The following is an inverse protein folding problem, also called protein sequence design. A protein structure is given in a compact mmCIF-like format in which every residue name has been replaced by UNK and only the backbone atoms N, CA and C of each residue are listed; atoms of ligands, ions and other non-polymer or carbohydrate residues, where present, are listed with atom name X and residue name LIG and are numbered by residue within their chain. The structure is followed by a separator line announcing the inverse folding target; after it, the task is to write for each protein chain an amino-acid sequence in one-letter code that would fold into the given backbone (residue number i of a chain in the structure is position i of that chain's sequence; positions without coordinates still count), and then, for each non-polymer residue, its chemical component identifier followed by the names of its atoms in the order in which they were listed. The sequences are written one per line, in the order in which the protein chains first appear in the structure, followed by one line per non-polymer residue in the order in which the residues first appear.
data_IF_707967904581
#
_entry.id   IF_707967904581
#
_cell.length_a   1.000
_cell.length_b   1.000
_cell.length_c   1.000
_cell.angle_alpha   90.00
_cell.angle_beta   90.00
_cell.angle_gamma   90.00
#
_symmetry.space_group_name_H-M   'P 1'
#
loop_
_entity.id
_entity.type
_entity.pdbx_description
1 polymer ?
#
# COMPACT_ATOMS: atom_id res chain seq x y z
N UNK A 1 9.99 193.65 -7.84
CA UNK A 1 10.86 194.64 -8.42
C UNK A 1 12.57 193.62 -9.10
N UNK A 2 12.61 193.99 -10.21
CA UNK A 2 13.72 194.86 -11.14
C UNK A 2 15.13 194.30 -11.23
N UNK A 3 15.49 194.37 -12.09
CA UNK A 3 15.33 194.90 -12.82
C UNK A 3 16.64 194.10 -13.44
N UNK A 4 17.05 194.09 -15.20
CA UNK A 4 17.30 194.81 -16.45
C UNK A 4 18.74 194.90 -16.46
N UNK A 5 19.43 195.25 -17.84
CA UNK A 5 18.86 195.85 -19.06
C UNK A 5 20.23 195.93 -19.75
N UNK A 6 20.47 195.50 -20.92
CA UNK A 6 20.83 196.15 -22.50
C UNK A 6 22.40 196.56 -22.61
N UNK A 7 22.48 196.20 -23.65
CA UNK A 7 23.30 197.33 -24.96
C UNK A 7 24.56 196.98 -25.32
N UNK A 8 24.50 197.01 -26.78
CA UNK A 8 25.38 197.58 -27.95
C UNK A 8 26.67 198.31 -27.25
N UNK A 9 27.77 198.18 -28.56
CA UNK A 9 27.95 198.63 -30.06
C UNK A 9 29.01 198.10 -31.07
N UNK A 10 29.00 198.39 -32.19
CA UNK A 10 30.22 198.08 -33.20
C UNK A 10 31.61 198.43 -32.81
N UNK A 11 32.55 197.97 -33.57
CA UNK A 11 32.88 197.28 -35.13
C UNK A 11 34.57 196.86 -35.15
N UNK A 12 35.02 195.88 -36.06
CA UNK A 12 35.53 195.59 -37.35
C UNK A 12 36.43 194.34 -37.11
N UNK A 13 37.00 194.03 -38.54
CA UNK A 13 37.51 193.11 -39.09
C UNK A 13 38.96 191.86 -38.48
N UNK A 14 39.32 191.01 -38.79
CA UNK A 14 40.38 190.40 -38.98
C UNK A 14 40.43 189.00 -39.38
N UNK A 15 41.67 188.05 -40.42
CA UNK A 15 42.06 186.98 -40.70
C UNK A 15 42.21 186.62 -40.24
N UNK A 16 42.17 185.20 -39.78
CA UNK A 16 42.42 183.25 -39.84
C UNK A 16 43.45 183.01 -38.97
N UNK A 17 43.59 181.53 -38.18
CA UNK A 17 42.75 180.48 -38.67
C UNK A 17 42.46 179.36 -37.64
N UNK A 18 41.47 178.67 -38.55
CA UNK A 18 40.74 177.55 -37.54
C UNK A 18 40.81 175.87 -38.08
N UNK A 19 42.24 175.80 -38.08
CA UNK A 19 43.29 174.23 -38.18
C UNK A 19 43.14 173.59 -36.81
N UNK A 20 42.69 174.18 -35.73
CA UNK A 20 42.44 173.11 -34.21
C UNK A 20 41.57 172.32 -34.30
N UNK A 21 40.55 172.56 -34.59
CA UNK A 21 38.44 172.01 -34.01
C UNK A 21 38.74 170.72 -35.43
N UNK A 22 39.01 170.66 -36.23
CA UNK A 22 39.23 169.00 -36.77
C UNK A 22 39.84 168.40 -36.53
N UNK A 23 40.65 168.12 -35.91
CA UNK A 23 41.72 167.31 -34.77
C UNK A 23 41.61 166.82 -33.70
N UNK A 24 40.66 167.97 -32.51
CA UNK A 24 39.79 167.07 -31.81
C UNK A 24 38.54 166.37 -31.76
N UNK A 25 37.98 166.31 -32.53
CA UNK A 25 36.58 166.13 -32.88
C UNK A 25 37.20 164.63 -33.65
N UNK A 26 38.12 164.20 -34.42
CA UNK A 26 38.80 163.02 -35.05
C UNK A 26 38.86 162.06 -33.61
N UNK A 27 39.56 162.46 -32.95
CA UNK A 27 40.59 161.76 -32.24
C UNK A 27 39.37 161.39 -30.83
N UNK A 28 38.44 162.29 -30.61
CA UNK A 28 36.54 161.61 -30.02
C UNK A 28 35.84 160.73 -30.64
N UNK A 29 35.91 161.01 -31.78
CA UNK A 29 35.35 159.47 -32.88
C UNK A 29 36.21 158.38 -32.93
N UNK A 30 37.34 158.27 -33.19
CA UNK A 30 38.31 157.07 -32.68
C UNK A 30 38.47 156.35 -31.79
N UNK A 31 38.55 157.22 -30.26
CA UNK A 31 37.98 156.71 -29.07
C UNK A 31 36.50 156.21 -28.55
N UNK A 32 35.55 157.03 -29.34
CA UNK A 32 34.76 156.34 -29.34
C UNK A 32 34.02 154.97 -30.01
N UNK A 33 35.01 154.41 -31.13
CA UNK A 33 34.77 153.77 -32.16
C UNK A 33 35.47 152.44 -31.29
N UNK A 34 36.80 153.22 -31.09
CA UNK A 34 37.32 151.89 -29.96
C UNK A 34 36.70 151.08 -28.95
N UNK A 35 35.83 152.43 -27.96
CA UNK A 35 35.07 151.52 -26.85
C UNK A 35 33.90 150.97 -27.40
N UNK A 36 33.42 151.32 -28.57
CA UNK A 36 32.36 150.31 -28.89
C UNK A 36 32.95 148.63 -29.54
N UNK A 37 34.16 149.29 -30.36
CA UNK A 37 34.72 147.72 -30.58
C UNK A 37 35.54 147.01 -28.98
N UNK A 38 35.86 147.33 -28.23
CA UNK A 38 36.01 147.01 -26.92
C UNK A 38 34.89 146.32 -26.43
N UNK A 39 33.70 146.73 -25.74
CA UNK A 39 32.53 146.76 -25.47
C UNK A 39 31.87 145.46 -26.31
N UNK A 40 32.01 145.41 -27.72
CA UNK A 40 30.96 144.37 -28.71
C UNK A 40 32.24 143.03 -28.53
N UNK A 41 33.60 143.29 -28.23
CA UNK A 41 34.75 142.22 -27.97
C UNK A 41 34.80 141.54 -26.60
N UNK A 42 34.05 142.32 -25.62
CA UNK A 42 34.03 142.08 -24.21
C UNK A 42 32.79 141.09 -24.61
N UNK A 43 31.44 141.32 -24.94
CA UNK A 43 30.45 140.93 -24.79
C UNK A 43 30.77 139.76 -25.67
N UNK A 44 31.09 139.65 -26.92
CA UNK A 44 31.01 138.43 -27.60
C UNK A 44 32.54 137.50 -26.84
N UNK A 45 33.45 137.78 -26.35
CA UNK A 45 34.20 136.94 -25.19
C UNK A 45 33.44 136.48 -24.34
N UNK A 46 32.30 137.37 -23.40
CA UNK A 46 31.71 136.62 -22.41
C UNK A 46 30.26 135.33 -23.03
N UNK A 47 30.14 135.92 -24.40
CA UNK A 47 29.54 135.01 -24.78
C UNK A 47 29.75 133.61 -25.31
N UNK A 48 30.80 133.57 -25.64
CA UNK A 48 31.66 132.68 -26.81
C UNK A 48 32.36 131.85 -24.68
N UNK A 49 33.02 132.14 -24.04
CA UNK A 49 33.29 131.93 -22.78
C UNK A 49 32.46 130.97 -21.83
N UNK A 50 30.96 131.84 -21.82
CA UNK A 50 29.93 131.29 -21.16
C UNK A 50 29.50 130.23 -22.04
N UNK A 51 29.40 129.81 -23.57
CA UNK A 51 28.89 128.73 -24.13
C UNK A 51 30.20 127.75 -23.61
N UNK A 52 31.39 128.06 -23.64
CA UNK A 52 32.39 127.37 -23.91
C UNK A 52 32.47 126.09 -22.26
N UNK A 53 32.21 127.14 -21.19
CA UNK A 53 31.70 126.78 -20.20
C UNK A 53 30.07 125.65 -19.95
N UNK A 54 29.42 125.93 -20.77
CA UNK A 54 28.14 125.07 -20.95
C UNK A 54 28.48 123.78 -21.55
N UNK A 55 29.15 123.96 -22.40
CA UNK A 55 29.67 123.20 -23.28
C UNK A 55 30.90 121.88 -22.46
N UNK A 56 32.02 122.62 -21.50
CA UNK A 56 32.41 121.76 -20.96
C UNK A 56 31.47 121.06 -19.46
N UNK A 57 31.07 121.83 -19.44
CA UNK A 57 30.07 121.24 -18.47
C UNK A 57 28.98 120.31 -18.42
N UNK A 58 28.50 120.27 -20.20
CA UNK A 58 27.92 119.05 -20.98
C UNK A 58 28.65 117.97 -21.26
N UNK A 59 30.13 118.30 -21.60
CA UNK A 59 30.74 117.20 -21.90
C UNK A 59 30.90 116.93 -20.95
N UNK A 60 31.48 117.04 -19.41
CA UNK A 60 31.54 116.39 -18.17
C UNK A 60 30.61 115.57 -17.84
N UNK A 61 29.29 115.81 -17.47
CA UNK A 61 28.28 115.00 -17.52
C UNK A 61 27.77 113.81 -18.01
N UNK A 62 28.28 114.09 -19.78
CA UNK A 62 28.00 113.25 -20.74
C UNK A 62 29.13 111.87 -20.73
N UNK A 63 30.40 112.44 -20.16
CA UNK A 63 31.21 110.98 -19.58
C UNK A 63 30.87 110.73 -18.17
N UNK A 64 30.44 111.66 -17.37
CA UNK A 64 29.84 110.73 -16.27
C UNK A 64 28.89 110.22 -16.54
N UNK A 65 27.90 110.51 -17.14
CA UNK A 65 26.49 109.26 -17.40
C UNK A 65 27.36 108.01 -18.27
N UNK A 66 28.04 108.45 -19.18
CA UNK A 66 28.73 107.32 -20.25
C UNK A 66 29.49 106.24 -19.00
N UNK A 67 30.07 106.80 -18.25
CA UNK A 67 30.63 105.82 -17.10
C UNK A 67 29.84 105.39 -16.00
N UNK A 68 28.73 105.69 -15.95
CA UNK A 68 27.65 105.23 -14.84
C UNK A 68 27.12 104.11 -15.81
N UNK A 69 26.76 104.00 -17.33
CA UNK A 69 26.57 103.87 -17.95
C UNK A 69 26.94 102.44 -18.71
N UNK A 70 28.58 102.34 -18.76
CA UNK A 70 29.29 101.16 -18.70
C UNK A 70 29.02 100.78 -17.49
N UNK A 71 29.33 100.95 -16.10
CA UNK A 71 29.10 100.40 -15.13
C UNK A 71 28.20 99.79 -15.00
N UNK A 72 26.50 99.89 -15.54
CA UNK A 72 25.19 99.39 -15.37
C UNK A 72 25.64 98.07 -16.34
N UNK A 73 26.54 98.61 -17.50
CA UNK A 73 26.28 97.79 -18.40
C UNK A 73 27.38 96.24 -17.75
N UNK A 74 28.39 96.62 -17.27
CA UNK A 74 28.83 96.07 -16.77
C UNK A 74 28.54 94.77 -15.50
N UNK A 75 27.71 95.63 -14.88
CA UNK A 75 26.96 95.02 -13.62
C UNK A 75 26.05 93.90 -14.11
N UNK A 76 25.41 94.66 -15.15
CA UNK A 76 23.90 93.25 -15.90
C UNK A 76 25.27 92.34 -16.71
N UNK A 77 25.98 92.61 -17.23
CA UNK A 77 26.68 91.41 -17.50
C UNK A 77 26.98 90.61 -16.52
N UNK A 78 27.62 91.08 -15.78
CA UNK A 78 27.77 90.36 -14.69
C UNK A 78 26.86 89.11 -14.21
N UNK A 79 25.48 90.33 -13.81
CA UNK A 79 24.06 89.33 -13.11
C UNK A 79 23.66 88.33 -14.40
N UNK A 80 24.22 88.60 -15.79
CA UNK A 80 23.67 87.79 -16.66
C UNK A 80 24.04 86.07 -16.55
N UNK A 81 25.44 86.30 -16.36
CA UNK A 81 27.01 85.46 -16.00
C UNK A 81 26.60 84.65 -14.92
N UNK A 82 26.11 85.14 -14.03
CA UNK A 82 25.76 84.71 -12.31
C UNK A 82 24.53 84.01 -12.91
N UNK A 83 23.57 84.50 -13.26
CA UNK A 83 21.93 83.56 -13.97
C UNK A 83 22.66 82.53 -14.45
N UNK A 84 23.62 82.83 -15.53
CA UNK A 84 24.14 81.41 -16.45
C UNK A 84 24.68 80.54 -15.96
N UNK A 85 25.64 80.52 -14.60
CA UNK A 85 26.31 79.77 -14.00
C UNK A 85 24.94 79.11 -12.68
N UNK A 86 24.54 79.79 -12.41
CA UNK A 86 22.90 79.36 -11.43
C UNK A 86 22.66 78.22 -12.27
N UNK A 87 22.06 78.66 -13.30
CA UNK A 87 20.86 77.61 -14.28
C UNK A 87 21.96 76.18 -14.36
N UNK A 88 23.46 76.85 -15.00
CA UNK A 88 23.99 75.75 -15.23
C UNK A 88 24.01 74.96 -14.20
N UNK A 89 24.45 75.40 -12.65
CA UNK A 89 24.31 74.61 -11.40
C UNK A 89 23.29 73.95 -11.54
N UNK A 90 22.02 74.41 -11.26
CA UNK A 90 20.43 74.05 -11.45
C UNK A 90 20.20 72.69 -11.77
N UNK A 91 20.63 73.13 -13.37
CA UNK A 91 20.66 72.10 -14.01
C UNK A 91 21.71 70.67 -13.91
N UNK A 92 22.86 70.68 -13.19
CA UNK A 92 23.51 69.68 -12.76
C UNK A 92 22.83 68.95 -11.66
N UNK A 93 22.35 69.80 -10.66
CA UNK A 93 21.80 69.15 -9.50
C UNK A 93 20.62 68.31 -9.37
N UNK A 94 19.71 69.06 -10.82
CA UNK A 94 18.16 68.00 -11.05
C UNK A 94 18.89 67.13 -11.41
N UNK A 95 20.33 66.73 -12.79
CA UNK A 95 20.32 65.98 -12.85
C UNK A 95 21.43 64.80 -11.70
N UNK A 96 21.72 65.16 -11.20
CA UNK A 96 22.35 64.51 -10.18
C UNK A 96 21.19 63.89 -9.27
N UNK A 97 20.25 64.36 -8.29
CA UNK A 97 19.32 64.19 -8.13
C UNK A 97 17.99 63.15 -8.54
N UNK A 98 18.01 63.37 -9.98
CA UNK A 98 17.41 62.21 -11.30
C UNK A 98 18.01 61.17 -11.37
N UNK A 99 19.36 60.85 -11.23
CA UNK A 99 20.59 60.11 -11.37
C UNK A 99 20.18 58.97 -9.95
N UNK A 100 20.41 60.13 -8.73
CA UNK A 100 19.94 59.26 -7.09
C UNK A 100 18.53 58.51 -7.18
N UNK A 101 17.71 59.34 -7.70
CA UNK A 101 16.02 58.84 -7.85
C UNK A 101 16.04 57.46 -8.13
N UNK A 102 16.72 57.34 -9.41
CA UNK A 102 16.78 56.37 -10.40
C UNK A 102 17.43 55.11 -10.14
N UNK A 103 18.77 55.54 -9.19
CA UNK A 103 19.43 54.21 -8.41
C UNK A 103 18.78 54.06 -7.14
N UNK A 104 17.98 54.66 -6.23
CA UNK A 104 17.44 54.43 -5.18
C UNK A 104 15.86 53.82 -5.67
N UNK A 105 14.91 53.69 -6.29
CA UNK A 105 14.28 52.87 -7.44
C UNK A 105 14.69 51.69 -7.96
N UNK A 106 15.74 51.34 -8.55
CA UNK A 106 16.95 49.96 -8.98
C UNK A 106 17.12 49.32 -7.44
N UNK A 107 17.08 49.60 -6.62
CA UNK A 107 17.66 48.97 -5.02
C UNK A 107 16.48 48.74 -4.09
N UNK A 108 15.32 49.80 -4.08
CA UNK A 108 14.07 49.68 -3.67
C UNK A 108 13.30 48.27 -4.46
N UNK A 109 13.29 48.11 -5.69
CA UNK A 109 13.17 47.10 -6.53
C UNK A 109 13.82 45.45 -6.26
N UNK A 110 14.91 45.66 -5.92
CA UNK A 110 15.82 44.48 -6.24
C UNK A 110 15.94 43.86 -4.58
N UNK A 111 15.26 44.79 -3.73
CA UNK A 111 15.04 44.55 -2.11
C UNK A 111 13.82 43.75 -1.94
N UNK A 112 12.62 44.97 -3.06
CA UNK A 112 11.31 43.59 -3.00
C UNK A 112 11.82 42.68 -3.49
N UNK A 113 12.11 42.31 -4.42
CA UNK A 113 12.45 40.89 -5.35
C UNK A 113 13.48 40.04 -4.39
N UNK A 114 14.12 40.04 -3.64
CA UNK A 114 14.88 39.87 -2.76
C UNK A 114 13.66 38.81 -1.31
N UNK A 115 12.69 39.83 -1.19
CA UNK A 115 11.91 39.40 -0.33
C UNK A 115 11.04 38.52 -0.43
N UNK A 116 10.34 38.81 -1.48
CA UNK A 116 9.73 37.68 -2.57
C UNK A 116 10.46 36.64 -2.66
N UNK A 117 11.52 36.39 -2.91
CA UNK A 117 12.09 35.08 -3.01
C UNK A 117 12.36 34.74 -1.79
N UNK A 118 12.30 35.05 -0.69
CA UNK A 118 13.28 34.71 0.89
C UNK A 118 11.55 33.99 1.60
N UNK A 119 10.53 34.76 0.83
CA UNK A 119 9.06 34.57 1.43
C UNK A 119 8.80 33.22 0.56
N UNK A 120 9.16 32.85 -0.27
CA UNK A 120 8.67 31.64 -1.60
C UNK A 120 9.78 30.62 -0.81
N UNK A 121 11.00 30.70 -0.38
CA UNK A 121 11.78 29.83 -0.06
C UNK A 121 11.41 29.19 1.42
N UNK A 122 10.85 30.16 2.24
CA UNK A 122 10.05 29.94 3.37
C UNK A 122 9.21 28.87 3.46
N UNK A 123 7.85 29.29 2.31
CA UNK A 123 6.68 28.39 2.07
C UNK A 123 7.56 27.29 1.56
N UNK A 124 8.38 26.93 0.91
CA UNK A 124 8.84 25.29 0.03
C UNK A 124 9.58 24.69 0.99
N UNK A 125 10.29 25.68 2.25
CA UNK A 125 11.22 25.16 3.64
C UNK A 125 10.14 24.80 4.37
N UNK A 126 9.12 24.82 4.64
CA UNK A 126 7.84 24.47 5.67
C UNK A 126 7.33 23.39 5.28
N UNK A 127 6.98 23.66 3.83
CA UNK A 127 6.34 22.46 3.20
C UNK A 127 7.19 21.42 3.05
N UNK A 128 8.72 21.45 2.90
CA UNK A 128 8.97 20.07 3.15
C UNK A 128 9.35 19.81 4.31
N UNK A 129 9.26 20.24 5.56
CA UNK A 129 9.66 20.02 6.67
C UNK A 129 8.22 19.14 7.28
N UNK A 130 7.10 19.84 6.61
CA UNK A 130 5.49 18.93 6.80
C UNK A 130 5.62 17.22 6.07
N UNK A 131 5.94 17.38 4.98
CA UNK A 131 6.13 16.16 4.15
C UNK A 131 7.30 14.99 4.93
N UNK A 132 8.46 15.66 5.38
CA UNK A 132 9.38 14.85 6.32
C UNK A 132 8.95 15.02 7.95
N UNK A 133 8.25 15.29 8.48
CA UNK A 133 7.36 15.34 9.74
C UNK A 133 6.32 14.17 9.07
N UNK A 134 5.83 13.83 8.30
CA UNK A 134 4.51 12.92 7.92
C UNK A 134 5.51 11.60 7.52
N UNK A 135 6.37 11.87 6.93
CA UNK A 135 7.44 10.82 6.39
C UNK A 135 7.93 9.64 7.79
N UNK A 136 8.13 10.72 8.76
CA UNK A 136 8.46 9.77 9.71
C UNK A 136 7.21 9.46 10.65
N UNK A 137 6.34 10.19 10.92
CA UNK A 137 5.09 9.44 11.29
C UNK A 137 4.70 8.23 10.96
N UNK A 138 4.84 8.34 9.65
CA UNK A 138 4.70 6.65 8.85
C UNK A 138 5.70 5.82 8.60
N UNK A 139 6.84 6.12 9.08
CA UNK A 139 8.05 4.96 9.20
C UNK A 139 7.91 4.41 10.53
N UNK A 140 7.27 5.19 12.12
CA UNK A 140 6.77 4.96 12.92
C UNK A 140 6.00 4.07 12.85
N UNK A 141 4.64 4.23 12.11
CA UNK A 141 3.40 3.08 12.12
C UNK A 141 4.16 2.13 11.83
N UNK A 142 5.00 2.29 10.43
CA UNK A 142 5.21 0.81 9.65
C UNK A 142 6.37 0.35 10.91
N UNK A 143 7.15 0.51 11.43
CA UNK A 143 7.75 0.24 12.43
C UNK A 143 7.57 -0.55 13.26
N UNK A 144 5.62 -0.10 13.91
CA UNK A 144 5.00 -0.85 15.00
C UNK A 144 4.08 -1.72 14.36
N UNK A 145 3.97 -1.38 13.02
CA UNK A 145 3.51 -3.07 11.96
C UNK A 145 4.10 -4.31 11.64
N UNK A 146 5.54 -4.03 11.52
CA UNK A 146 6.76 -4.65 11.75
C UNK A 146 6.81 -5.44 12.79
N UNK A 147 6.95 -4.98 14.04
CA UNK A 147 6.88 -5.25 15.34
C UNK A 147 5.89 -6.38 15.33
N UNK A 148 4.44 -5.82 15.37
CA UNK A 148 3.20 -6.76 15.61
C UNK A 148 3.70 -8.23 14.82
N UNK A 149 3.75 -7.98 13.08
CA UNK A 149 3.94 -9.03 12.30
C UNK A 149 5.03 -10.08 12.74
N UNK A 150 5.76 -9.67 13.50
CA UNK A 150 7.03 -10.47 13.97
C UNK A 150 6.32 -11.13 15.38
N UNK A 151 5.88 -10.44 16.41
CA UNK A 151 5.37 -10.83 17.53
C UNK A 151 4.01 -11.96 16.78
N UNK A 152 3.42 -12.13 15.75
CA UNK A 152 2.65 -13.21 15.10
C UNK A 152 3.08 -14.23 14.87
N UNK A 153 4.23 -13.86 13.92
CA UNK A 153 5.40 -14.95 13.26
C UNK A 153 5.63 -15.64 14.35
N UNK A 154 5.98 -15.21 15.51
CA UNK A 154 6.79 -16.20 16.69
C UNK A 154 5.43 -16.91 17.01
N UNK A 155 3.95 -16.58 16.98
CA UNK A 155 3.29 -16.89 18.11
C UNK A 155 2.92 -18.41 17.06
N UNK A 156 2.76 -18.04 15.94
CA UNK A 156 1.93 -19.50 15.02
C UNK A 156 3.33 -20.43 14.72
N UNK A 157 4.33 -19.79 15.03
CA UNK A 157 6.16 -20.64 14.46
C UNK A 157 5.77 -21.41 16.23
N UNK A 158 5.13 -21.09 17.53
CA UNK A 158 5.15 -21.71 18.67
C UNK A 158 3.97 -22.97 18.34
N UNK A 159 3.16 -22.17 17.73
CA UNK A 159 1.74 -23.01 18.03
C UNK A 159 1.96 -24.04 16.79
N UNK A 160 3.01 -24.22 15.59
CA UNK A 160 3.00 -25.35 14.52
C UNK A 160 4.40 -26.59 15.85
N UNK A 161 5.29 -26.18 16.22
CA UNK A 161 5.69 -27.02 16.53
C UNK A 161 5.52 -27.49 18.27
N UNK A 162 4.29 -27.07 18.33
CA UNK A 162 3.36 -27.47 19.73
C UNK A 162 2.45 -28.45 18.90
N UNK A 163 1.95 -28.35 17.71
CA UNK A 163 0.76 -28.92 16.90
C UNK A 163 2.02 -30.32 16.47
N UNK A 164 3.43 -30.15 15.91
CA UNK A 164 4.11 -30.96 15.64
C UNK A 164 4.80 -32.07 16.37
N UNK A 165 5.07 -31.92 17.68
CA UNK A 165 5.30 -32.27 18.73
C UNK A 165 4.19 -33.40 19.62
N UNK A 166 2.78 -32.61 19.46
CA UNK A 166 1.59 -33.61 19.52
C UNK A 166 1.40 -34.59 18.61
N UNK A 167 1.61 -34.26 17.01
CA UNK A 167 1.20 -35.55 16.22
C UNK A 167 2.24 -36.38 16.40
N UNK A 168 3.55 -36.54 16.37
CA UNK A 168 4.60 -37.17 17.12
C UNK A 168 4.27 -38.03 18.07
N UNK A 169 3.95 -37.43 18.92
CA UNK A 169 3.06 -38.08 20.46
C UNK A 169 1.80 -38.99 19.72
N UNK A 170 0.86 -39.10 19.08
CA UNK A 170 -0.22 -39.37 18.56
C UNK A 170 0.38 -40.54 17.46
N UNK A 171 1.01 -40.69 16.62
CA UNK A 171 1.50 -41.29 15.84
C UNK A 171 2.39 -42.49 16.56
N UNK A 172 3.50 -42.24 17.74
CA UNK A 172 3.87 -43.60 18.60
C UNK A 172 3.02 -43.94 19.01
N UNK A 173 1.73 -43.61 20.08
CA UNK A 173 0.25 -43.77 20.45
C UNK A 173 0.11 -44.82 19.81
N UNK A 174 -0.21 -44.57 18.36
CA UNK A 174 -0.82 -45.80 17.26
C UNK A 174 -0.24 -46.55 17.28
N UNK A 175 1.24 -46.41 16.66
CA UNK A 175 2.29 -47.47 16.66
C UNK A 175 2.05 -48.49 17.59
N UNK A 176 1.80 -47.75 19.07
CA UNK A 176 2.08 -48.90 20.20
C UNK A 176 0.96 -49.65 20.38
N UNK A 177 -0.42 -48.88 19.87
CA UNK A 177 -1.85 -49.54 19.79
C UNK A 177 -1.82 -50.23 18.85
N UNK A 178 -0.91 -50.56 17.48
CA UNK A 178 -1.43 -50.86 16.62
C UNK A 178 -0.52 -53.13 16.82
N UNK A 179 0.47 -52.48 17.62
CA UNK A 179 1.39 -53.86 17.93
C UNK A 179 0.68 -54.48 18.89
N UNK A 180 0.04 -53.47 19.92
CA UNK A 180 -0.42 -54.56 21.13
C UNK A 180 -1.96 -55.38 20.47
N UNK A 181 -2.75 -54.88 19.66
CA UNK A 181 -3.55 -55.52 19.25
C UNK A 181 -3.38 -56.58 18.52
N UNK A 182 -2.29 -56.54 17.15
CA UNK A 182 -1.44 -57.47 16.73
C UNK A 182 -0.99 -59.20 17.49
N UNK A 183 -0.85 -58.44 18.62
CA UNK A 183 -0.33 -59.44 19.94
C UNK A 183 -1.17 -59.76 20.34
N UNK A 184 -2.40 -59.20 20.55
CA UNK A 184 -3.53 -59.95 21.46
C UNK A 184 -4.12 -60.55 20.29
N UNK A 185 -4.48 -60.35 18.98
CA UNK A 185 -5.01 -60.83 18.30
C UNK A 185 -4.39 -62.33 17.80
N UNK A 186 -3.24 -62.15 17.38
CA UNK A 186 -2.17 -63.40 17.53
C UNK A 186 -2.68 -64.59 18.36
N UNK A 187 -2.29 -64.06 19.84
CA UNK A 187 -3.05 -64.73 20.81
C UNK A 187 -4.32 -65.20 20.86
N UNK A 188 -5.13 -64.69 20.41
CA UNK A 188 -6.72 -65.38 19.78
C UNK A 188 -6.40 -66.12 19.37
N UNK A 189 -5.99 -65.86 18.12
CA UNK A 189 -5.84 -67.01 17.12
C UNK A 189 -5.60 -68.36 17.26
N UNK A 190 -4.00 -67.91 17.79
CA UNK A 190 -3.61 -69.23 18.85
C UNK A 190 -4.29 -69.85 19.54
N UNK A 191 -5.10 -69.32 20.76
CA UNK A 191 -5.94 -70.15 21.55
C UNK A 191 -6.71 -70.78 20.94
N UNK A 192 -7.90 -70.25 19.68
CA UNK A 192 -8.33 -70.83 19.24
C UNK A 192 -8.41 -71.90 18.60
N UNK A 193 -7.22 -71.70 17.67
CA UNK A 193 -6.72 -72.97 16.79
C UNK A 193 -5.81 -74.26 18.06
N UNK A 194 -5.63 -73.66 19.62
CA UNK A 194 -5.43 -75.04 20.49
C UNK A 194 -6.82 -75.61 21.03
N UNK A 195 -8.01 -74.78 21.26
CA UNK A 195 -9.24 -75.47 21.39
C UNK A 195 -9.90 -75.83 20.48
N UNK A 196 -9.61 -75.53 18.93
CA UNK A 196 -10.10 -76.30 17.79
C UNK A 196 -9.53 -77.86 17.73
N UNK A 197 -8.12 -77.86 17.16
CA UNK A 197 -7.54 -78.96 17.84
C UNK A 197 -7.88 -79.84 18.82
N UNK A 198 -8.01 -79.84 20.17
CA UNK A 198 -7.75 -80.33 21.51
C UNK A 198 -9.49 -81.19 21.34
N UNK A 199 -10.69 -79.95 20.94
CA UNK A 199 -12.01 -80.57 20.62
C UNK A 199 -12.03 -81.44 19.35
N UNK A 200 -11.13 -81.39 18.62
CA UNK A 200 -11.57 -82.00 17.08
C UNK A 200 -10.82 -83.28 18.07
N UNK A 201 -9.81 -83.50 18.61
CA UNK A 201 -8.86 -84.66 19.12
C UNK A 201 -10.16 -85.58 19.87
N UNK A 202 -10.77 -85.04 20.93
CA UNK A 202 -11.96 -85.79 21.30
C UNK A 202 -13.35 -85.82 20.94
N UNK A 203 -13.49 -85.24 20.23
CA UNK A 203 -14.86 -85.59 19.74
C UNK A 203 -14.24 -86.66 18.09
N UNK A 204 -12.96 -86.96 17.68
CA UNK A 204 -12.38 -87.76 17.22
C UNK A 204 -12.78 -89.25 17.75
N UNK A 205 -12.10 -89.03 19.21
CA UNK A 205 -12.23 -90.34 19.78
C UNK A 205 -13.76 -90.74 20.49
N UNK A 206 -14.11 -90.34 20.33
CA UNK A 206 -15.57 -90.61 21.00
C UNK A 206 -16.48 -91.02 18.88
N UNK A 207 -15.90 -91.00 18.28
CA UNK A 207 -16.58 -91.01 16.77
C UNK A 207 -15.57 -91.98 16.04
N UNK A 208 -14.59 -92.51 16.70
CA UNK A 208 -13.19 -93.37 16.13
C UNK A 208 -14.05 -94.68 15.95
N UNK A 209 -14.90 -95.33 16.74
CA UNK A 209 -15.13 -96.78 16.53
C UNK A 209 -16.23 -97.34 15.93
N UNK A 210 -16.50 -96.12 14.51
CA UNK A 210 -17.52 -96.01 13.79
C UNK A 210 -16.97 -96.02 12.02
N UNK A 211 -17.63 -97.57 11.53
CA UNK A 211 -17.74 -97.64 10.16
C UNK A 211 -17.89 -96.04 8.97
N UNK A 212 -18.78 -95.72 9.66
CA UNK A 212 -19.47 -94.87 8.92
C UNK A 212 -19.14 -93.13 8.62
N UNK A 213 -18.41 -92.54 9.25
CA UNK A 213 -18.10 -91.69 9.61
C UNK A 213 -16.63 -91.25 9.15
N UNK A 214 -15.82 -90.49 8.32
CA UNK A 214 -14.72 -90.60 7.28
C UNK A 214 -14.31 -89.38 8.64
N UNK A 215 -12.88 -88.76 8.80
CA UNK A 215 -12.22 -87.84 9.39
C UNK A 215 -11.10 -87.70 8.07
N UNK A 216 -11.73 -86.30 7.62
CA UNK A 216 -10.87 -85.28 6.89
C UNK A 216 -10.66 -84.39 7.26
N UNK A 217 -8.85 -84.45 7.60
CA UNK A 217 -9.07 -83.03 8.19
C UNK A 217 -9.26 -82.67 9.61
N UNK A 218 -9.74 -81.45 9.72
CA UNK A 218 -10.68 -81.08 10.67
C UNK A 218 -12.46 -81.00 10.76
N UNK A 219 -13.11 -82.04 9.89
CA UNK A 219 -14.22 -82.20 9.22
C UNK A 219 -14.60 -83.79 9.45
N UNK A 220 -15.57 -83.60 9.92
CA UNK A 220 -16.62 -85.63 10.38
C UNK A 220 -17.32 -85.57 8.63
N UNK A 221 -17.31 -86.15 8.60
CA UNK A 221 -17.72 -86.51 7.11
C UNK A 221 -18.88 -87.79 7.54
N UNK A 222 -20.35 -87.16 7.04
CA UNK A 222 -21.44 -88.36 7.31
C UNK A 222 -21.80 -88.64 5.77
N UNK A 223 -21.99 -89.90 5.06
CA UNK A 223 -22.68 -90.00 4.13
C UNK A 223 -23.93 -89.96 4.64
N UNK A 224 -24.75 -89.44 3.02
CA UNK A 224 -25.89 -89.17 3.07
C UNK A 224 -26.82 -90.29 3.56
N UNK A 225 -26.66 -91.31 2.97
CA UNK A 225 -27.46 -92.58 2.99
C UNK A 225 -27.24 -93.11 4.59
N UNK A 226 -26.56 -92.76 5.00
CA UNK A 226 -26.82 -93.40 6.81
C UNK A 226 -27.68 -92.27 7.47
N UNK A 227 -27.44 -91.02 6.99
CA UNK A 227 -28.67 -90.33 8.20
C UNK A 227 -29.79 -90.05 7.30
N UNK A 228 -30.24 -90.22 6.29
CA UNK A 228 -31.03 -90.02 5.43
C UNK A 228 -31.66 -91.07 4.12
N UNK A 229 -32.99 -91.25 3.79
CA UNK A 229 -33.39 -91.70 3.26
C UNK A 229 -33.29 -91.39 1.59
N UNK A 230 -33.16 -92.37 0.70
CA UNK A 230 -33.02 -91.28 -0.59
C UNK A 230 -34.00 -90.38 -1.16
N UNK A 231 -33.12 -89.65 -1.91
CA UNK A 231 -34.39 -88.22 -1.68
C UNK A 231 -34.86 -87.07 -0.83
N UNK A 232 -34.89 -87.76 0.11
CA UNK A 232 -35.33 -86.95 1.44
C UNK A 232 -34.27 -86.69 2.33
N UNK A 233 -34.80 -85.31 3.24
CA UNK A 233 -34.30 -84.63 4.12
C UNK A 233 -34.66 -84.91 5.20
N UNK A 234 -35.09 -85.99 5.92
CA UNK A 234 -35.67 -86.68 6.83
C UNK A 234 -34.82 -87.44 8.02
N UNK A 235 -34.35 -87.49 8.61
CA UNK A 235 -33.57 -88.39 9.70
C UNK A 235 -34.58 -89.62 9.68
N UNK A 236 -33.12 -90.75 8.91
CA UNK A 236 -34.20 -92.14 9.74
C UNK A 236 -33.23 -92.27 10.91
N UNK A 237 -33.76 -93.57 11.83
CA UNK A 237 -33.72 -93.97 13.21
C UNK A 237 -32.62 -94.14 13.25
N UNK A 238 -31.20 -94.68 11.90
CA UNK A 238 -30.08 -94.85 12.10
C UNK A 238 -28.89 -93.23 12.88
N UNK A 239 -29.24 -92.24 11.71
CA UNK A 239 -29.01 -91.03 11.92
C UNK A 239 -29.74 -90.29 13.01
N UNK A 240 -30.55 -90.45 13.50
CA UNK A 240 -31.17 -90.02 14.66
C UNK A 240 -30.20 -90.27 16.09
N UNK A 241 -29.91 -91.64 16.07
CA UNK A 241 -29.06 -92.59 16.68
C UNK A 241 -27.97 -91.63 16.81
N UNK A 242 -27.35 -91.96 15.61
CA UNK A 242 -25.73 -91.16 15.22
C UNK A 242 -25.71 -89.85 15.93
N UNK A 243 -26.16 -88.53 15.32
CA UNK A 243 -26.61 -87.63 15.88
C UNK A 243 -27.02 -87.15 17.28
N UNK A 244 -27.62 -88.19 17.67
CA UNK A 244 -27.90 -88.14 19.60
C UNK A 244 -26.62 -88.08 19.81
N UNK A 245 -25.55 -89.29 19.88
CA UNK A 245 -24.43 -89.27 20.47
C UNK A 245 -23.66 -87.94 19.78
N UNK A 246 -23.29 -87.59 18.84
CA UNK A 246 -22.94 -86.46 18.62
C UNK A 246 -23.24 -85.24 19.41
N UNK A 247 -24.32 -84.82 19.40
CA UNK A 247 -24.87 -83.94 20.18
C UNK A 247 -24.92 -83.95 21.75
N UNK A 248 -24.72 -84.96 22.31
CA UNK A 248 -23.92 -85.57 23.69
C UNK A 248 -22.77 -85.26 23.96
N UNK A 249 -21.59 -85.22 22.99
CA UNK A 249 -20.12 -84.84 23.13
C UNK A 249 -20.39 -83.69 22.17
N UNK A 250 -21.09 -82.84 21.97
CA UNK A 250 -21.03 -81.73 21.76
C UNK A 250 -21.41 -80.75 22.72
N UNK A 251 -22.50 -81.40 23.52
CA UNK A 251 -23.05 -81.11 24.73
C UNK A 251 -21.22 -80.66 25.97
N UNK A 252 -21.13 -82.03 26.38
CA UNK A 252 -19.65 -81.99 26.98
C UNK A 252 -18.88 -81.58 26.83
N UNK A 253 -18.13 -81.21 25.11
CA UNK A 253 -16.91 -80.86 25.09
C UNK A 253 -17.26 -79.01 25.28
N UNK A 254 -18.35 -78.45 25.08
CA UNK A 254 -19.17 -77.39 24.81
C UNK A 254 -18.24 -76.52 26.06
N UNK A 255 -18.31 -77.10 27.18
CA UNK A 255 -18.17 -77.00 28.98
C UNK A 255 -16.71 -76.71 29.04
N UNK A 256 -15.81 -77.14 28.24
CA UNK A 256 -14.31 -76.77 28.28
C UNK A 256 -14.35 -75.82 27.59
N UNK A 257 -14.98 -75.07 26.73
CA UNK A 257 -14.40 -74.37 25.84
C UNK A 257 -15.01 -72.52 26.30
N UNK A 258 -14.25 -72.03 26.67
CA UNK A 258 -14.24 -70.65 27.46
C UNK A 258 -15.30 -70.07 26.75
N UNK A 259 -16.77 -69.37 27.79
CA UNK A 259 -17.76 -68.69 27.02
C UNK A 259 -17.24 -67.03 26.12
N UNK A 260 -15.86 -66.59 26.26
CA UNK A 260 -15.18 -65.55 25.21
C UNK A 260 -15.02 -66.29 23.87
N UNK A 261 -15.12 -67.17 23.61
CA UNK A 261 -14.53 -67.87 22.36
C UNK A 261 -15.76 -68.00 21.45
N UNK A 262 -16.11 -67.15 20.90
CA UNK A 262 -17.02 -66.98 19.95
C UNK A 262 -16.99 -67.78 18.19
N UNK A 263 -17.12 -69.32 19.01
CA UNK A 263 -17.23 -70.67 17.86
C UNK A 263 -18.74 -70.94 17.63
N UNK A 264 -19.17 -71.63 16.93
CA UNK A 264 -19.71 -72.03 16.31
C UNK A 264 -19.32 -73.76 15.30
N UNK A 265 -20.51 -74.77 15.59
CA UNK A 265 -20.25 -76.13 14.70
C UNK A 265 -21.19 -75.70 13.50
N UNK A 266 -20.06 -75.40 12.35
CA UNK A 266 -21.33 -75.50 11.24
C UNK A 266 -21.21 -76.89 10.19
N UNK A 267 -22.60 -77.61 9.69
CA UNK A 267 -23.36 -78.35 9.60
C UNK A 267 -23.52 -78.03 7.52
N UNK A 268 -22.35 -78.74 6.98
CA UNK A 268 -22.86 -78.77 5.19
C UNK A 268 -22.78 -79.38 4.96
N UNK A 269 -24.28 -79.34 3.79
CA UNK A 269 -24.62 -80.27 3.09
C UNK A 269 -24.24 -80.33 2.15
N UNK A 270 -24.16 -81.66 1.02
CA UNK A 270 -24.04 -81.69 0.02
C UNK A 270 -24.55 -82.29 -1.16
N UNK A 271 -24.71 -82.46 -2.46
CA UNK A 271 -24.91 -83.67 -2.64
C UNK A 271 -24.31 -84.28 -4.18
N UNK A 272 -24.57 -85.01 -4.80
CA UNK A 272 -23.79 -85.29 -5.85
C UNK A 272 -24.37 -84.50 -7.23
N UNK A 273 -23.73 -84.82 -8.15
CA UNK A 273 -23.65 -83.76 -9.64
C UNK A 273 -24.82 -84.46 -10.31
N UNK A 274 -26.14 -85.45 -9.73
CA UNK A 274 -27.21 -85.79 -10.47
C UNK A 274 -28.15 -84.88 -10.30
N UNK A 275 -29.10 -84.40 -11.26
CA UNK A 275 -30.06 -83.44 -11.25
C UNK A 275 -30.87 -83.80 -10.53
N UNK A 276 -31.48 -83.34 -9.95
CA UNK A 276 -33.29 -83.63 -9.20
C UNK A 276 -33.96 -83.43 -10.26
N UNK A 277 -35.10 -84.42 -10.60
CA UNK A 277 -36.32 -84.17 -11.71
C UNK A 277 -37.09 -82.73 -11.30
N UNK A 278 -36.59 -82.21 -10.32
CA UNK A 278 -37.49 -80.63 -10.12
C UNK A 278 -38.95 -81.17 -9.64
N UNK A 279 -39.40 -82.09 -10.08
CA UNK A 279 -41.14 -82.74 -9.71
C UNK A 279 -41.15 -83.44 -8.50
N UNK A 280 -39.97 -83.21 -7.15
CA UNK A 280 -39.89 -83.87 -6.33
C UNK A 280 -40.75 -82.56 -5.12
N UNK A 281 -40.27 -83.26 -3.80
CA UNK A 281 -39.99 -81.93 -2.56
C UNK A 281 -39.24 -81.16 -3.03
N UNK A 282 -38.06 -80.97 -3.32
CA UNK A 282 -36.66 -80.22 -3.27
C UNK A 282 -36.91 -79.35 -4.61
N UNK A 283 -36.87 -78.42 -5.37
CA UNK A 283 -36.37 -78.30 -7.01
C UNK A 283 -35.02 -78.07 -7.18
N UNK A 284 -34.48 -78.50 -6.38
CA UNK A 284 -32.77 -78.57 -7.05
C UNK A 284 -31.96 -79.24 -5.77
N UNK A 285 -30.58 -79.53 -6.10
CA UNK A 285 -29.42 -80.08 -5.06
C UNK A 285 -28.90 -78.91 -3.93
N UNK A 286 -29.09 -77.45 -4.64
CA UNK A 286 -28.83 -76.73 -3.46
C UNK A 286 -29.82 -76.15 -2.44
N UNK A 287 -31.36 -76.55 -2.69
CA UNK A 287 -32.37 -76.70 -1.74
C UNK A 287 -32.04 -78.16 -0.86
N UNK A 288 -32.14 -79.03 -1.57
CA UNK A 288 -31.73 -80.62 -0.82
C UNK A 288 -30.81 -80.31 0.18
N UNK A 289 -29.56 -80.20 -0.35
CA UNK A 289 -28.37 -79.44 0.74
C UNK A 289 -28.74 -78.80 1.58
N UNK A 290 -29.42 -77.85 1.54
CA UNK A 290 -29.84 -76.81 2.63
C UNK A 290 -30.44 -77.76 3.79
N UNK A 291 -31.92 -78.45 3.06
CA UNK A 291 -32.89 -78.73 3.53
C UNK A 291 -32.06 -79.93 4.79
N UNK A 292 -31.08 -80.80 4.33
CA UNK A 292 -30.38 -81.67 5.02
C UNK A 292 -29.79 -81.34 5.92
N UNK A 293 -29.13 -80.25 6.10
CA UNK A 293 -28.14 -79.58 6.75
C UNK A 293 -28.98 -78.66 7.68
N UNK A 294 -29.92 -78.07 7.57
CA UNK A 294 -31.23 -77.62 8.57
C UNK A 294 -31.88 -78.83 9.59
N UNK A 295 -31.96 -80.06 8.84
CA UNK A 295 -32.47 -81.09 9.49
C UNK A 295 -31.98 -81.31 10.66
N UNK A 296 -30.35 -81.44 9.87
CA UNK A 296 -29.53 -82.16 11.21
C UNK A 296 -29.41 -81.05 12.39
N UNK A 297 -29.00 -79.72 12.08
CA UNK A 297 -29.08 -79.10 13.18
C UNK A 297 -30.62 -78.89 13.70
N UNK A 298 -31.69 -78.40 13.43
CA UNK A 298 -32.96 -78.68 14.19
C UNK A 298 -32.74 -80.00 15.09
N UNK A 299 -32.33 -81.28 14.56
CA UNK A 299 -32.10 -82.09 15.74
C UNK A 299 -31.62 -81.98 16.56
N UNK A 300 -29.90 -81.92 16.15
CA UNK A 300 -29.03 -81.41 17.33
C UNK A 300 -29.86 -80.61 18.36
N UNK A 301 -30.02 -79.23 18.21
CA UNK A 301 -31.35 -78.34 18.78
C UNK A 301 -32.06 -79.41 19.62
N UNK A 302 -32.73 -80.07 19.10
CA UNK A 302 -33.73 -81.19 19.83
C UNK A 302 -33.15 -81.92 20.90
N UNK A 303 -32.39 -82.25 20.71
CA UNK A 303 -31.31 -82.88 21.97
C UNK A 303 -30.24 -81.89 22.76
N UNK A 304 -30.54 -80.42 22.28
CA UNK A 304 -30.27 -79.92 23.91
C UNK A 304 -28.85 -79.17 23.24
N UNK A 305 -28.67 -79.04 22.11
CA UNK A 305 -27.14 -78.21 21.87
C UNK A 305 -27.75 -76.83 21.69
N UNK A 306 -27.04 -75.83 22.26
CA UNK A 306 -27.77 -74.62 22.17
C UNK A 306 -27.36 -74.62 20.58
N UNK A 307 -28.82 -73.45 19.88
CA UNK A 307 -28.93 -73.18 18.67
C UNK A 307 -28.24 -72.26 18.65
N UNK A 308 -27.72 -70.87 19.18
CA UNK A 308 -26.17 -70.29 18.80
C UNK A 308 -25.12 -70.51 18.50
N UNK A 309 -24.82 -71.94 19.02
CA UNK A 309 -23.63 -72.81 18.51
C UNK A 309 -23.75 -73.57 17.11
N UNK A 310 -25.11 -73.20 16.51
CA UNK A 310 -25.20 -74.02 15.08
C UNK A 310 -25.26 -73.11 14.27
N UNK A 311 -25.17 -73.46 12.83
CA UNK A 311 -25.05 -73.07 11.67
C UNK A 311 -25.40 -73.79 10.40
N UNK A 312 -26.12 -73.83 9.56
CA UNK A 312 -26.27 -74.94 8.67
C UNK A 312 -26.43 -73.76 7.27
N UNK A 313 -25.42 -74.78 6.43
CA UNK A 313 -24.76 -74.56 5.08
C UNK A 313 -25.32 -75.52 3.75
N UNK A 314 -26.25 -75.16 2.81
CA UNK A 314 -25.77 -75.94 1.71
C UNK A 314 -24.83 -75.41 0.90
N UNK A 315 -24.39 -76.51 -0.10
CA UNK A 315 -23.32 -76.34 -0.86
C UNK A 315 -23.73 -76.60 -2.49
N UNK A 316 -24.81 -77.86 -2.46
CA UNK A 316 -25.32 -78.45 -3.73
C UNK A 316 -23.81 -79.36 -3.59
N UNK A 317 -23.93 -79.39 -5.10
CA UNK A 317 -22.77 -80.57 -6.22
C UNK A 317 -21.97 -79.53 -6.03
N UNK A 318 -21.46 -78.21 -5.67
CA UNK A 318 -20.28 -77.61 -5.97
C UNK A 318 -19.26 -77.10 -5.33
N UNK A 319 -19.02 -78.74 -4.40
CA UNK A 319 -17.59 -78.54 -3.57
C UNK A 319 -17.77 -80.29 -3.68
N UNK A 320 -17.79 -81.34 -4.75
CA UNK A 320 -17.04 -82.52 -4.58
C UNK A 320 -16.00 -82.86 -4.43
N UNK A 321 -15.48 -83.89 -3.18
CA UNK A 321 -15.06 -84.52 -3.03
C UNK A 321 -14.27 -85.30 -3.36
N UNK A 322 -14.74 -86.05 -4.20
CA UNK A 322 -14.28 -87.12 -5.02
C UNK A 322 -14.64 -86.97 -6.71
N UNK A 323 -13.84 -87.01 -7.56
CA UNK A 323 -14.49 -86.55 -9.02
C UNK A 323 -14.70 -87.36 -9.60
N UNK A 324 -15.43 -87.71 -10.34
CA UNK A 324 -15.79 -88.16 -11.73
C UNK A 324 -17.12 -88.92 -11.16
N UNK A 325 -18.20 -89.22 -12.28
CA UNK A 325 -19.72 -89.48 -12.14
C UNK A 325 -19.83 -90.96 -11.74
N UNK A 326 -18.98 -92.30 -11.09
CA UNK A 326 -18.98 -93.20 -10.88
C UNK A 326 -19.80 -93.46 -9.64
N UNK A 327 -20.69 -94.61 -9.34
CA UNK A 327 -21.74 -95.09 -8.49
C UNK A 327 -20.97 -94.44 -6.75
N UNK A 328 -19.97 -94.70 -6.76
CA UNK A 328 -19.02 -94.52 -5.83
C UNK A 328 -18.73 -93.03 -5.56
N UNK A 329 -18.05 -92.44 -6.49
CA UNK A 329 -17.75 -90.93 -6.52
C UNK A 329 -18.99 -89.97 -6.17
N UNK A 330 -20.13 -90.88 -6.78
CA UNK A 330 -21.37 -89.71 -6.35
C UNK A 330 -21.95 -90.38 -4.65
N UNK A 331 -21.80 -91.35 -4.64
CA UNK A 331 -22.40 -91.99 -2.39
C UNK A 331 -21.16 -90.87 -2.10
N UNK A 332 -20.05 -90.81 -2.48
CA UNK A 332 -19.09 -89.87 -1.70
C UNK A 332 -19.20 -88.65 -1.47
N UNK A 333 -19.73 -88.17 -2.56
CA UNK A 333 -20.48 -86.57 -2.59
C UNK A 333 -21.47 -86.09 -1.99
N UNK A 334 -22.10 -87.13 -1.66
CA UNK A 334 -23.44 -86.86 -1.21
C UNK A 334 -23.38 -87.01 0.46
N UNK A 335 -22.94 -85.83 1.59
CA UNK A 335 -22.16 -86.11 2.24
C UNK A 335 -22.66 -85.02 3.11
N UNK A 336 -22.97 -85.44 4.37
CA UNK A 336 -22.87 -84.11 5.46
C UNK A 336 -21.25 -83.36 6.09
N UNK A 337 -20.93 -82.47 6.37
CA UNK A 337 -19.58 -82.30 6.76
C UNK A 337 -20.00 -81.66 8.04
N UNK A 338 -19.27 -81.64 9.11
CA UNK A 338 -19.42 -80.58 10.46
C UNK A 338 -18.08 -79.67 10.96
N UNK A 339 -17.96 -79.22 10.56
CA UNK A 339 -16.50 -78.78 11.31
C UNK A 339 -16.82 -77.31 12.41
N UNK A 340 -15.67 -77.13 12.82
CA UNK A 340 -15.84 -76.21 13.50
C UNK A 340 -15.16 -74.89 13.36
N UNK A 341 -16.06 -73.54 13.82
CA UNK A 341 -15.91 -72.47 12.99
C UNK A 341 -15.59 -71.03 13.68
N UNK A 342 -15.69 -70.06 13.58
CA UNK A 342 -15.83 -68.31 14.14
C UNK A 342 -16.94 -68.15 13.95
N UNK A 343 -17.65 -67.62 14.49
CA UNK A 343 -19.27 -66.84 14.32
C UNK A 343 -18.82 -65.95 13.55
#
# INVERSE_FOLDING_TARGET
MALARNRRHQRSVDYWPGFVDALSTLLMAIMFLLTVFVVGQFILSREISGRDEVLNRLNSRINDLVQQLALEKGSKQDLEDAVANLQASLSSAETERSRLQALLAAGSGSSQAAEKRAGSLSQELDEQKQVSARAMSQVDLLNQQIAALRSQIAAIEAALQASEAKDQSSQVKIADLGRRLNVALAQRVQELNRYRSDFFGRLREILSDRDNIRIVGDRFVFQSEVLFPSGSADLNPAGQTEMTKLAAALIDLSKEIPPEINWVLRVDGHTDNVPLSGNGRYPDNWALSSARAIAVVKFLISQGVPADRLVAAGFGEFQPIAPGDTPDARATNRRIELKLTEK
#
